data_IF_420590329639
#
_entry.id   IF_420590329639
#
_cell.length_a   1.000
_cell.length_b   1.000
_cell.length_c   1.000
_cell.angle_alpha   90.00
_cell.angle_beta   90.00
_cell.angle_gamma   90.00
#
_symmetry.space_group_name_H-M   'P 1'
#
loop_
_entity.id
_entity.type
_entity.pdbx_description
1 polymer ?
#
# COMPACT_ATOMS: atom_id res chain seq x y z
N UNK A 1 12.02 21.22 -5.03
CA UNK A 1 11.87 19.93 -6.15
C UNK A 1 11.19 21.15 -7.42
N UNK A 2 9.67 21.63 -6.84
CA UNK A 2 9.40 22.21 -8.14
C UNK A 2 10.19 23.30 -8.26
N UNK A 3 9.82 24.02 -7.70
CA UNK A 3 10.96 25.23 -7.89
C UNK A 3 12.12 25.04 -8.45
N UNK A 4 12.64 23.87 -8.68
CA UNK A 4 14.30 23.23 -9.48
C UNK A 4 13.61 22.86 -11.00
N UNK A 5 12.52 22.14 -10.95
CA UNK A 5 11.90 21.99 -12.08
C UNK A 5 11.46 23.14 -13.09
N UNK A 6 10.85 23.76 -12.61
CA UNK A 6 10.52 25.63 -12.94
C UNK A 6 11.58 26.07 -14.03
N UNK A 7 12.66 26.38 -13.03
CA UNK A 7 14.11 26.74 -13.43
C UNK A 7 14.36 25.84 -14.58
N UNK A 8 14.46 24.76 -14.47
CA UNK A 8 15.17 23.94 -15.51
C UNK A 8 14.18 24.47 -17.00
N UNK A 9 13.10 24.53 -16.77
CA UNK A 9 12.18 24.89 -17.93
C UNK A 9 12.52 26.54 -18.68
N UNK A 10 12.29 27.65 -17.37
CA UNK A 10 12.45 28.94 -17.83
C UNK A 10 13.36 29.72 -17.47
N UNK A 11 14.38 29.35 -16.68
CA UNK A 11 15.66 29.91 -16.06
C UNK A 11 16.65 29.37 -15.62
N UNK A 12 17.87 28.78 -16.76
CA UNK A 12 18.64 27.64 -16.64
C UNK A 12 19.77 28.34 -15.56
N UNK A 13 19.65 29.72 -15.14
CA UNK A 13 20.90 30.44 -14.58
C UNK A 13 20.41 30.21 -13.03
N UNK A 14 19.56 29.71 -12.76
CA UNK A 14 18.74 29.94 -10.93
C UNK A 14 19.15 28.51 -11.18
N UNK A 15 19.55 27.22 -11.64
CA UNK A 15 19.52 25.33 -11.39
C UNK A 15 20.89 26.01 -10.33
N UNK A 16 21.83 26.24 -10.88
CA UNK A 16 22.89 26.39 -10.01
C UNK A 16 22.93 26.75 -8.20
N UNK A 17 22.39 27.79 -8.33
CA UNK A 17 22.05 27.98 -7.03
C UNK A 17 20.72 27.03 -6.51
N UNK A 18 19.98 26.88 -7.03
CA UNK A 18 18.89 26.01 -6.33
C UNK A 18 19.78 24.23 -5.84
N UNK A 19 20.40 24.16 -6.79
CA UNK A 19 21.16 22.87 -6.86
C UNK A 19 22.38 22.89 -5.28
N UNK A 20 22.35 23.65 -4.94
CA UNK A 20 23.59 24.02 -3.92
C UNK A 20 22.40 24.47 -2.56
N UNK A 21 21.62 24.75 -3.05
CA UNK A 21 20.53 24.54 -1.84
C UNK A 21 19.83 23.35 -1.67
N UNK A 22 19.19 23.03 -2.45
CA UNK A 22 18.79 21.45 -2.18
C UNK A 22 19.90 20.54 -1.56
N UNK A 23 21.17 20.33 -1.63
CA UNK A 23 22.51 19.81 -1.36
C UNK A 23 22.40 20.41 0.22
N UNK A 24 22.53 21.30 0.21
CA UNK A 24 22.38 21.88 1.72
C UNK A 24 20.92 21.38 2.88
N UNK A 25 20.13 21.65 2.07
CA UNK A 25 18.90 20.81 2.68
C UNK A 25 18.54 19.29 3.23
N UNK A 26 19.55 18.95 2.41
CA UNK A 26 19.53 16.99 2.18
C UNK A 26 20.56 17.02 3.48
N UNK A 27 21.89 17.32 3.58
CA UNK A 27 22.62 17.39 4.58
C UNK A 27 21.97 18.02 6.37
N UNK A 28 21.34 18.95 6.30
CA UNK A 28 20.95 19.42 7.12
C UNK A 28 19.61 18.63 8.10
N UNK A 29 18.56 18.01 7.37
CA UNK A 29 18.09 17.12 7.51
C UNK A 29 18.32 15.55 7.26
N UNK A 30 19.39 15.21 7.07
CA UNK A 30 19.92 13.73 7.44
C UNK A 30 19.13 12.71 6.63
N UNK A 31 19.16 13.44 5.39
CA UNK A 31 18.00 12.68 4.45
C UNK A 31 19.18 11.83 3.23
N UNK A 32 20.61 12.62 3.59
CA UNK A 32 21.84 12.00 3.01
C UNK A 32 21.69 10.36 3.31
N UNK A 33 21.60 10.12 5.45
CA UNK A 33 21.80 9.15 5.27
C UNK A 33 20.87 8.14 5.15
N UNK A 34 19.48 8.46 5.45
CA UNK A 34 18.48 7.78 5.14
C UNK A 34 17.98 7.25 3.56
N UNK A 35 18.61 8.12 2.67
CA UNK A 35 19.12 7.63 1.02
C UNK A 35 20.05 6.93 0.60
N UNK A 36 21.26 6.94 1.44
CA UNK A 36 22.46 6.21 1.04
C UNK A 36 23.31 6.77 0.41
N UNK A 37 23.09 8.03 0.63
CA UNK A 37 23.55 8.61 -1.01
C UNK A 37 25.00 9.58 0.00
N UNK A 38 26.22 9.00 -0.40
CA UNK A 38 27.28 9.54 0.28
C UNK A 38 27.44 10.55 -0.58
N UNK A 39 27.30 11.92 0.14
CA UNK A 39 27.34 13.56 -0.48
C UNK A 39 29.05 14.31 -0.44
N UNK A 40 29.95 13.14 -0.97
CA UNK A 40 31.23 13.62 -0.97
C UNK A 40 31.81 14.36 -1.97
N UNK A 41 32.74 15.47 -1.41
CA UNK A 41 33.16 15.89 -2.32
C UNK A 41 33.94 15.70 -3.59
N UNK A 42 34.30 14.33 -3.69
CA UNK A 42 34.56 14.05 -4.53
C UNK A 42 33.72 12.88 -5.77
N UNK A 43 32.64 12.40 -5.35
CA UNK A 43 31.00 12.27 -6.03
C UNK A 43 30.89 13.73 -6.92
N UNK A 44 31.01 15.13 -6.20
CA UNK A 44 30.61 16.24 -7.12
C UNK A 44 31.73 16.47 -8.12
N UNK A 45 32.90 15.52 -8.29
CA UNK A 45 33.92 15.99 -9.07
C UNK A 45 33.69 14.65 -10.40
N UNK A 46 33.07 13.94 -10.24
CA UNK A 46 32.94 12.76 -11.25
C UNK A 46 31.33 13.08 -12.39
N UNK A 47 31.40 14.18 -12.99
CA UNK A 47 29.89 15.17 -13.60
C UNK A 47 28.96 15.14 -13.04
N UNK A 48 28.32 16.49 -12.37
CA UNK A 48 27.52 16.87 -11.71
C UNK A 48 25.82 16.20 -12.29
N UNK A 49 26.10 16.21 -13.94
CA UNK A 49 24.90 15.74 -14.58
C UNK A 49 24.34 14.74 -14.69
N UNK A 50 25.20 13.33 -14.35
CA UNK A 50 24.04 12.07 -14.29
C UNK A 50 24.32 11.83 -12.71
N UNK A 51 25.02 12.55 -11.61
CA UNK A 51 24.79 12.80 -10.18
C UNK A 51 23.69 13.42 -10.04
N UNK A 52 23.08 14.21 -10.23
CA UNK A 52 21.75 15.24 -10.31
C UNK A 52 20.56 14.45 -11.01
N UNK A 53 20.55 13.98 -12.11
CA UNK A 53 20.09 12.90 -12.53
C UNK A 53 19.15 12.01 -11.76
N UNK A 54 19.75 11.10 -10.82
CA UNK A 54 19.47 10.04 -10.13
C UNK A 54 19.34 10.29 -8.96
N UNK A 55 19.58 11.58 -8.38
CA UNK A 55 19.55 11.94 -7.17
C UNK A 55 18.02 12.52 -6.99
N UNK A 56 18.11 13.57 -8.16
CA UNK A 56 16.34 13.91 -7.97
C UNK A 56 15.34 13.11 -8.09
N UNK A 57 15.89 11.77 -9.38
CA UNK A 57 15.10 10.79 -9.30
C UNK A 57 14.61 10.41 -8.04
N UNK A 58 15.65 9.89 -7.14
CA UNK A 58 15.39 8.84 -6.28
C UNK A 58 14.97 9.73 -4.95
N UNK A 59 15.13 11.19 -4.81
CA UNK A 59 14.77 11.89 -3.73
C UNK A 59 12.83 12.23 -4.18
N UNK A 60 13.05 12.48 -5.26
CA UNK A 60 11.23 12.61 -6.11
C UNK A 60 10.52 11.24 -5.36
N UNK A 61 10.62 10.35 -5.88
CA UNK A 61 10.45 8.90 -5.10
C UNK A 61 10.41 8.75 -4.07
N UNK A 62 11.47 9.03 -3.05
CA UNK A 62 11.72 8.64 -1.50
C UNK A 62 10.41 9.98 -0.83
N UNK A 63 10.55 11.00 -1.29
CA UNK A 63 9.38 12.18 -0.12
C UNK A 63 8.30 11.52 -1.13
N UNK A 64 7.75 11.45 -2.34
CA UNK A 64 6.34 10.81 -2.99
C UNK A 64 6.02 9.75 -2.07
N UNK A 65 7.29 8.54 -1.97
CA UNK A 65 6.77 7.49 -0.54
C UNK A 65 6.23 8.19 0.45
N UNK A 66 7.13 8.69 1.19
CA UNK A 66 6.74 9.31 2.41
C UNK A 66 5.40 10.27 2.67
N UNK A 67 5.26 10.92 1.22
CA UNK A 67 3.81 11.95 2.08
C UNK A 67 3.03 10.97 1.34
N UNK A 68 2.53 9.78 0.33
CA UNK A 68 1.92 9.27 0.53
C UNK A 68 1.74 8.05 1.73
N UNK A 69 2.74 7.62 2.41
CA UNK A 69 2.65 7.09 3.48
C UNK A 69 1.49 7.50 4.58
N UNK A 70 0.48 5.99 4.72
CA UNK A 70 -0.94 6.40 5.47
C UNK A 70 0.02 5.98 6.97
N UNK A 71 -0.57 7.56 7.84
CA UNK A 71 0.07 7.16 9.23
C UNK A 71 -1.22 7.31 9.85
N UNK A 72 -1.59 7.12 11.21
CA UNK A 72 -2.29 7.40 11.85
C UNK A 72 -2.66 8.89 12.61
N UNK A 73 -4.07 9.45 12.04
CA UNK A 73 -3.76 10.65 12.65
C UNK A 73 -4.76 11.03 13.81
N UNK A 74 -3.86 10.18 14.62
CA UNK A 74 -4.91 10.34 16.05
C UNK A 74 -5.15 9.34 16.39
N UNK A 75 -6.32 8.81 17.18
CA UNK A 75 -6.73 8.21 18.30
C UNK A 75 -7.95 7.99 18.17
N UNK A 76 -8.20 6.23 18.34
CA UNK A 76 -9.79 6.09 18.27
C UNK A 76 -10.40 6.09 19.61
N UNK A 77 -11.93 6.40 19.70
CA UNK A 77 -12.64 7.08 21.01
C UNK A 77 -13.35 5.82 20.64
N UNK A 78 -14.44 4.62 21.46
CA UNK A 78 -14.79 3.70 21.17
C UNK A 78 -16.54 4.37 21.28
N UNK A 79 -16.71 3.90 20.45
CA UNK A 79 -18.50 4.28 20.08
C UNK A 79 -18.19 6.18 19.33
N UNK A 80 -17.06 6.53 19.11
CA UNK A 80 -17.25 7.76 18.02
C UNK A 80 -16.97 7.26 16.81
N UNK A 81 -17.58 7.34 15.72
CA UNK A 81 -17.60 7.41 14.39
C UNK A 81 -16.16 8.75 13.98
N UNK A 82 -15.27 8.53 13.88
CA UNK A 82 -14.64 10.03 12.97
C UNK A 82 -15.64 10.92 11.93
N UNK A 83 -14.97 12.15 12.10
CA UNK A 83 -15.90 12.95 11.67
C UNK A 83 -14.61 14.18 10.88
N UNK A 84 -15.37 14.96 9.94
CA UNK A 84 -14.83 15.69 9.03
C UNK A 84 -13.61 15.48 8.24
N UNK A 85 -12.39 15.93 8.68
CA UNK A 85 -11.21 15.47 7.64
C UNK A 85 -10.55 13.83 7.66
N UNK A 86 -10.77 13.82 9.29
CA UNK A 86 -10.65 12.26 9.83
C UNK A 86 -11.41 11.21 9.23
N UNK A 87 -12.32 11.42 8.98
CA UNK A 87 -13.74 10.64 8.09
C UNK A 87 -13.12 10.57 6.62
N UNK A 88 -12.97 11.52 6.27
CA UNK A 88 -12.41 11.51 4.88
C UNK A 88 -11.33 10.80 4.37
N UNK A 89 -10.11 11.11 5.31
CA UNK A 89 -9.11 10.02 4.71
C UNK A 89 -9.06 8.79 5.52
N UNK A 90 -9.87 8.65 6.21
CA UNK A 90 -10.16 6.95 6.42
C UNK A 90 -10.96 6.22 5.30
N UNK A 91 -12.08 6.99 4.33
CA UNK A 91 -12.49 6.87 3.22
C UNK A 91 -11.67 6.19 2.06
N UNK A 92 -10.83 7.29 2.21
CA UNK A 92 -9.96 7.13 1.19
C UNK A 92 -9.13 6.26 1.22
N UNK A 93 -8.40 5.52 2.09
CA UNK A 93 -7.79 4.64 2.28
C UNK A 93 -8.26 3.58 2.10
N UNK A 94 -9.22 3.44 2.86
CA UNK A 94 -10.16 2.14 2.66
C UNK A 94 -10.69 1.97 1.24
N UNK A 95 -11.09 2.85 0.51
CA UNK A 95 -11.84 2.99 -1.11
C UNK A 95 -10.55 3.04 -2.17
N UNK A 96 -8.85 2.98 -1.22
CA UNK A 96 -8.08 2.94 -2.48
C UNK A 96 -7.32 1.53 -3.09
N UNK A 97 -8.00 0.33 -2.50
CA UNK A 97 -7.65 -1.12 -2.71
C UNK A 97 -8.68 -1.37 -3.48
N UNK A 98 -8.40 -2.51 -4.50
CA UNK A 98 -8.75 -2.85 -5.61
C UNK A 98 -9.31 -4.44 -4.89
N UNK A 99 -10.67 -4.53 -5.08
CA UNK A 99 -11.67 -6.14 -4.44
C UNK A 99 -12.15 -6.21 -5.67
N UNK A 100 -12.57 -7.67 -5.34
CA UNK A 100 -13.70 -8.52 -7.11
C UNK A 100 -14.89 -7.56 -7.03
N UNK A 101 -14.35 -7.41 -8.36
CA UNK A 101 -15.60 -6.11 -9.40
C UNK A 101 -15.54 -4.96 -8.49
N UNK A 102 -14.67 -4.02 -8.37
CA UNK A 102 -13.65 -2.85 -7.93
C UNK A 102 -12.33 -2.82 -8.06
N UNK A 103 -12.17 -1.37 -8.40
CA UNK A 103 -10.71 -1.40 -9.93
C UNK A 103 -10.14 -0.44 -8.35
N UNK A 104 -10.97 0.43 -6.85
CA UNK A 104 -10.09 1.88 -6.03
C UNK A 104 -10.29 2.67 -6.43
N UNK A 105 -10.71 3.56 -5.95
CA UNK A 105 -10.93 4.98 -6.04
C UNK A 105 -9.85 5.85 -6.73
N UNK A 106 -8.86 5.45 -6.52
CA UNK A 106 -7.50 6.25 -7.25
C UNK A 106 -7.42 6.12 -8.43
N UNK A 107 -7.27 4.47 -8.48
CA UNK A 107 -7.08 3.73 -10.09
C UNK A 107 -8.99 4.03 -11.11
N UNK A 108 -9.44 4.16 -10.09
CA UNK A 108 -11.10 4.51 -10.97
C UNK A 108 -10.90 6.16 -11.69
N UNK A 109 -10.30 6.96 -10.56
CA UNK A 109 -10.05 8.34 -11.26
C UNK A 109 -8.83 8.59 -12.39
N UNK A 110 -8.15 7.69 -12.24
CA UNK A 110 -6.79 7.77 -13.27
C UNK A 110 -7.43 7.09 -14.29
N UNK A 111 -8.15 6.14 -14.88
CA UNK A 111 -8.96 5.39 -15.37
C UNK A 111 -10.12 6.15 -16.50
N UNK A 112 -11.04 6.95 -15.62
CA UNK A 112 -12.00 7.89 -16.33
C UNK A 112 -10.95 8.94 -16.51
N UNK A 113 -10.11 9.60 -16.28
CA UNK A 113 -9.40 10.65 -16.90
C UNK A 113 -8.76 10.39 -17.91
N UNK A 114 -8.00 8.95 -18.43
CA UNK A 114 -7.48 8.35 -19.60
C UNK A 114 -6.02 8.37 -19.20
N UNK A 115 -5.83 8.28 -18.06
CA UNK A 115 -4.25 7.69 -17.72
C UNK A 115 -3.87 6.58 -18.44
N UNK A 116 -2.88 6.16 -18.77
CA UNK A 116 -1.75 5.02 -18.89
C UNK A 116 -0.66 4.19 -18.03
N UNK A 117 -1.07 4.72 -16.93
CA UNK A 117 -0.28 4.22 -15.56
C UNK A 117 -1.49 3.65 -14.53
N UNK A 118 -0.76 2.57 -13.37
CA UNK A 118 -1.28 2.69 -11.95
C UNK A 118 -0.67 3.38 -11.22
N UNK A 119 -1.70 3.97 -10.63
CA UNK A 119 -1.05 4.97 -9.15
C UNK A 119 -0.59 4.36 -8.08
N UNK A 120 -0.98 2.92 -7.93
CA UNK A 120 -0.41 2.07 -6.69
C UNK A 120 0.59 1.35 -7.09
N UNK A 121 1.11 1.07 -8.32
CA UNK A 121 2.33 -0.10 -8.65
C UNK A 121 3.27 0.62 -9.33
N UNK A 122 3.05 1.87 -10.64
CA UNK A 122 4.45 2.01 -11.49
C UNK A 122 4.65 3.30 -10.57
N UNK A 123 6.15 3.63 -10.74
CA UNK A 123 7.32 4.07 -9.98
C UNK A 123 6.71 5.91 -10.29
N UNK A 124 6.67 6.37 -9.04
CA UNK A 124 6.18 7.46 -9.04
C UNK A 124 7.17 9.02 -9.90
N UNK A 125 8.57 8.35 -9.67
CA UNK A 125 8.93 9.07 -10.98
C UNK A 125 9.18 8.80 -12.05
N UNK A 126 8.52 7.98 -12.55
CA UNK A 126 8.21 7.74 -14.28
C UNK A 126 7.67 9.09 -15.22
N UNK A 127 8.53 9.53 -15.83
CA UNK A 127 7.55 11.09 -16.77
C UNK A 127 6.62 10.69 -17.39
N UNK A 128 5.69 12.27 -17.50
CA UNK A 128 4.30 11.45 -18.18
C UNK A 128 4.56 12.28 -19.39
N UNK A 129 3.74 12.05 -20.60
CA UNK A 129 3.62 13.45 -21.70
C UNK A 129 2.20 13.53 -21.45
N UNK A 130 1.80 15.13 -20.74
CA UNK A 130 0.55 15.40 -20.36
C UNK A 130 1.03 16.90 -18.67
N UNK A 131 -0.25 17.00 -18.83
CA UNK A 131 0.04 18.76 -17.66
C UNK A 131 0.60 18.48 -16.70
N UNK A 132 1.35 17.20 -16.23
CA UNK A 132 1.99 16.40 -15.15
C UNK A 132 3.18 16.06 -15.32
N UNK A 133 4.03 16.06 -14.47
CA UNK A 133 5.66 15.99 -15.10
C UNK A 133 6.08 14.27 -14.80
N UNK A 134 5.32 14.04 -13.74
CA UNK A 134 5.67 13.25 -13.78
C UNK A 134 4.39 12.04 -12.90
N UNK A 135 4.15 10.37 -12.73
CA UNK A 135 3.54 9.74 -12.03
C UNK A 135 3.22 10.36 -10.78
N UNK A 136 4.30 10.79 -9.99
CA UNK A 136 3.83 11.17 -8.25
C UNK A 136 3.29 12.86 -8.67
N UNK A 137 2.96 13.29 -9.58
CA UNK A 137 2.19 14.62 -9.56
C UNK A 137 0.84 14.57 -9.70
N UNK A 138 1.07 13.65 -11.15
CA UNK A 138 -0.56 12.75 -11.44
C UNK A 138 -1.39 11.83 -10.26
N UNK A 139 -0.27 11.46 -9.27
CA UNK A 139 -1.19 10.59 -7.83
C UNK A 139 -1.49 11.79 -6.86
N UNK A 140 -0.85 12.72 -6.99
CA UNK A 140 -0.72 14.23 -5.67
C UNK A 140 -2.38 14.67 -6.23
N UNK A 141 -2.47 15.22 -7.48
CA UNK A 141 -3.56 15.41 -8.13
C UNK A 141 -4.59 14.91 -7.82
N UNK A 142 -4.98 13.16 -8.60
CA UNK A 142 -5.43 12.49 -8.05
C UNK A 142 -6.41 12.19 -6.68
N UNK A 143 -5.05 12.14 -5.65
CA UNK A 143 -5.77 11.89 -4.38
C UNK A 143 -6.20 13.52 -4.05
N UNK A 144 -6.09 14.74 -3.96
CA UNK A 144 -6.65 16.00 -3.77
C UNK A 144 -7.89 16.10 -4.69
N UNK A 145 -8.53 15.29 -5.28
CA UNK A 145 -9.79 15.44 -6.52
C UNK A 145 -10.31 14.39 -5.39
N UNK A 146 -9.82 13.06 -5.05
CA UNK A 146 -10.60 12.06 -3.89
C UNK A 146 -10.96 12.90 -2.53
N UNK A 147 -10.20 13.48 -2.25
CA UNK A 147 -10.66 14.11 -0.76
C UNK A 147 -11.68 15.10 -1.28
N UNK A 148 -11.40 15.80 -2.23
CA UNK A 148 -12.66 17.13 -2.59
C UNK A 148 -14.09 16.27 -2.94
N UNK A 149 -14.38 15.20 -3.84
CA UNK A 149 -15.36 14.48 -4.06
C UNK A 149 -15.76 13.55 -3.09
N UNK A 150 -14.91 12.94 -2.14
CA UNK A 150 -15.33 12.43 -0.91
C UNK A 150 -15.61 13.57 0.08
N UNK A 151 -15.55 14.59 0.21
CA UNK A 151 -16.13 15.51 1.27
C UNK A 151 -17.41 16.06 0.73
N UNK A 152 -17.48 16.28 -0.54
CA UNK A 152 -18.83 16.53 -1.05
C UNK A 152 -19.93 15.14 -0.92
N UNK A 153 -19.27 14.21 -0.85
CA UNK A 153 -20.39 12.79 -0.93
C UNK A 153 -20.85 12.99 0.76
N UNK A 154 -19.59 13.20 1.79
CA UNK A 154 -20.45 13.37 3.43
C UNK A 154 -21.33 14.32 3.38
N UNK A 155 -20.97 15.72 3.04
CA UNK A 155 -21.71 16.51 2.67
C UNK A 155 -23.19 15.84 2.03
N UNK A 156 -23.42 15.14 1.49
CA UNK A 156 -24.18 15.22 0.59
C UNK A 156 -24.67 15.90 -0.63
N UNK A 157 -23.74 16.37 -1.02
CA UNK A 157 -23.31 17.27 -2.28
C UNK A 157 -23.52 16.29 -3.16
N UNK A 158 -23.77 16.37 -4.44
CA UNK A 158 -23.49 15.95 -6.02
C UNK A 158 -22.30 17.05 -6.98
N UNK A 159 -21.46 16.49 -7.08
CA UNK A 159 -19.95 16.94 -7.49
C UNK A 159 -20.41 16.59 -8.82
N UNK A 160 -21.17 17.20 -9.52
CA UNK A 160 -21.39 17.42 -11.17
C UNK A 160 -20.38 18.74 -11.88
N UNK A 161 -18.75 17.50 -12.24
CA UNK A 161 -18.13 18.30 -12.93
C UNK A 161 -18.35 19.65 -13.13
N UNK A 162 -17.72 20.15 -11.80
CA UNK A 162 -17.19 21.51 -11.79
C UNK A 162 -15.95 21.30 -11.08
N UNK A 163 -14.60 20.97 -11.93
CA UNK A 163 -13.30 20.63 -11.03
C UNK A 163 -12.56 21.53 -10.18
N UNK A 164 -12.38 20.99 -9.44
CA UNK A 164 -10.67 21.95 -9.12
C UNK A 164 -9.99 21.57 -9.52
N UNK A 165 -9.64 20.68 -10.31
CA UNK A 165 -8.32 20.32 -10.75
C UNK A 165 -8.75 20.07 -12.29
N UNK A 166 -8.12 20.50 -13.29
CA UNK A 166 -7.70 20.21 -14.66
C UNK A 166 -7.58 19.22 -15.04
N UNK A 167 -8.37 18.83 -15.96
CA UNK A 167 -8.07 16.84 -16.25
C UNK A 167 -8.72 15.92 -16.08
N UNK A 168 -9.01 16.08 -14.44
CA UNK A 168 -9.59 14.80 -13.90
C UNK A 168 -11.23 14.71 -14.37
N UNK A 169 -11.54 13.75 -14.07
CA UNK A 169 -12.85 13.62 -14.45
C UNK A 169 -13.55 12.23 -13.65
N UNK A 170 -15.07 12.43 -13.56
CA UNK A 170 -15.63 11.82 -12.74
C UNK A 170 -16.38 11.23 -14.14
N UNK A 171 -15.95 9.68 -14.10
CA UNK A 171 -16.47 8.99 -15.38
C UNK A 171 -17.45 7.28 -14.82
N UNK A 172 -17.38 6.49 -15.37
CA UNK A 172 -18.54 5.29 -14.86
C UNK A 172 -17.88 4.69 -14.04
N UNK A 173 -16.52 4.19 -13.99
CA UNK A 173 -15.76 3.88 -12.89
C UNK A 173 -15.59 4.38 -11.30
N UNK A 174 -15.20 5.98 -11.54
CA UNK A 174 -15.54 6.92 -10.38
C UNK A 174 -16.78 6.74 -9.82
N UNK A 175 -18.00 6.99 -10.56
CA UNK A 175 -19.32 6.98 -10.39
C UNK A 175 -19.26 5.54 -9.34
N UNK A 176 -19.21 4.18 -9.72
CA UNK A 176 -19.26 2.85 -9.24
C UNK A 176 -18.48 2.80 -7.75
N UNK A 177 -17.16 3.27 -7.61
CA UNK A 177 -16.84 3.77 -6.18
C UNK A 177 -17.34 4.32 -5.70
N UNK A 178 -17.61 5.85 -6.07
CA UNK A 178 -18.68 6.80 -5.18
C UNK A 178 -19.90 6.14 -4.50
N UNK A 179 -20.65 4.62 -5.52
CA UNK A 179 -21.35 4.58 -5.05
C UNK A 179 -21.37 3.36 -3.96
N UNK A 180 -20.92 2.68 -4.23
CA UNK A 180 -20.10 1.92 -3.31
C UNK A 180 -19.72 2.53 -1.72
N UNK A 181 -19.03 3.86 -1.49
CA UNK A 181 -18.31 4.64 -0.64
C UNK A 181 -19.79 4.90 0.22
N UNK A 182 -21.19 5.85 -0.79
CA UNK A 182 -21.48 6.15 -0.18
C UNK A 182 -23.09 5.09 0.40
N UNK A 183 -23.49 3.83 -0.10
CA UNK A 183 -24.61 2.88 -0.16
C UNK A 183 -23.68 1.68 0.95
N UNK A 184 -22.50 1.75 0.93
CA UNK A 184 -21.91 0.52 1.72
C UNK A 184 -21.22 1.15 2.72
N UNK A 185 -20.07 1.87 2.52
CA UNK A 185 -18.80 1.50 3.00
C UNK A 185 -19.41 3.08 4.24
N UNK A 186 -19.66 4.14 3.73
CA UNK A 186 -19.64 5.68 4.41
C UNK A 186 -21.38 4.72 6.01
N UNK A 187 -22.30 4.08 5.60
CA UNK A 187 -23.44 3.46 6.45
C UNK A 187 -22.71 2.61 7.94
N UNK A 188 -21.46 2.00 6.95
CA UNK A 188 -21.08 1.04 8.13
C UNK A 188 -19.73 1.80 8.81
N UNK A 189 -19.65 2.75 8.58
CA UNK A 189 -18.28 3.23 9.39
C UNK A 189 -19.23 4.19 10.43
N UNK A 190 -20.56 4.53 10.05
CA UNK A 190 -21.33 5.60 10.88
C UNK A 190 -21.97 4.62 11.77
N UNK A 191 -22.03 3.41 12.14
CA UNK A 191 -22.28 1.91 12.66
C UNK A 191 -21.14 1.59 14.07
N UNK A 192 -20.19 2.54 13.86
CA UNK A 192 -19.26 2.80 14.94
C UNK A 192 -19.90 2.86 16.56
N UNK A 193 -20.67 3.98 16.38
CA UNK A 193 -21.69 4.46 17.80
C UNK A 193 -22.24 2.47 17.99
N UNK A 194 -22.31 1.41 17.42
CA UNK A 194 -22.25 0.71 17.89
C UNK A 194 -21.74 -0.56 18.88
N UNK A 195 -20.45 0.13 19.07
CA UNK A 195 -19.29 -0.62 19.78
C UNK A 195 -19.71 -0.19 21.54
N UNK A 196 -20.13 0.99 21.49
CA UNK A 196 -21.18 0.84 23.40
C UNK A 196 -22.23 0.01 23.35
N UNK A 197 -22.84 0.31 22.69
CA UNK A 197 -24.23 -0.70 22.43
C UNK A 197 -23.79 -1.55 22.67
N UNK A 198 -23.15 -3.18 21.61
CA UNK A 198 -22.58 -4.42 21.79
C UNK A 198 -21.81 -4.11 23.23
N UNK A 199 -20.95 -3.85 23.58
CA UNK A 199 -20.14 -3.65 24.91
C UNK A 199 -21.04 -4.09 26.44
N UNK A 200 -22.16 -2.60 26.34
CA UNK A 200 -23.59 -3.32 27.28
C UNK A 200 -23.96 -4.48 27.09
N UNK A 201 -24.13 -4.78 25.61
CA UNK A 201 -25.05 -6.20 25.87
C UNK A 201 -24.60 -7.23 26.10
N UNK A 202 -22.87 -7.06 25.79
CA UNK A 202 -22.07 -8.26 26.19
C UNK A 202 -22.09 -7.98 27.56
N UNK A 203 -21.93 -6.95 28.49
CA UNK A 203 -21.98 -7.31 29.49
C UNK A 203 -23.39 -7.52 30.17
N UNK A 204 -24.01 -7.39 29.78
CA UNK A 204 -25.76 -8.04 30.29
C UNK A 204 -25.94 -9.29 29.76
N UNK A 205 -24.89 -10.40 29.36
CA UNK A 205 -24.75 -11.91 28.98
C UNK A 205 -25.48 -11.82 27.66
N UNK A 206 -25.61 -10.68 26.74
CA UNK A 206 -26.22 -10.96 25.37
C UNK A 206 -25.27 -11.84 24.40
N UNK A 207 -25.69 -12.20 23.47
CA UNK A 207 -25.06 -12.91 22.57
C UNK A 207 -24.73 -11.45 21.41
N UNK A 208 -22.95 -11.35 21.03
CA UNK A 208 -22.84 -10.58 20.30
C UNK A 208 -22.21 -11.08 18.88
N UNK A 209 -22.83 -10.62 17.65
CA UNK A 209 -22.79 -11.00 16.70
C UNK A 209 -21.26 -11.14 15.95
N UNK A 210 -21.34 -12.74 15.51
CA UNK A 210 -19.77 -12.57 14.89
C UNK A 210 -19.14 -11.79 13.48
N UNK A 211 -18.16 -11.44 13.45
CA UNK A 211 -17.59 -10.88 12.11
C UNK A 211 -16.04 -11.13 11.86
N UNK A 212 -15.57 -11.02 10.82
CA UNK A 212 -14.47 -11.64 10.28
C UNK A 212 -13.54 -10.34 11.15
N UNK A 213 -12.42 -10.83 10.99
CA UNK A 213 -11.05 -9.55 11.89
C UNK A 213 -10.10 -9.25 10.38
N UNK A 214 -9.70 -8.24 10.56
CA UNK A 214 -8.79 -7.68 9.31
C UNK A 214 -8.63 -6.52 9.85
N UNK A 215 -7.67 -5.69 8.44
CA UNK A 215 -7.68 -4.21 8.57
C UNK A 215 -8.19 -3.85 7.10
N UNK A 216 -9.26 -2.86 7.43
CA UNK A 216 -10.38 -2.31 6.21
C UNK A 216 -9.63 -1.86 5.34
N UNK A 217 -8.15 -1.14 5.73
CA UNK A 217 -7.45 -0.41 4.74
C UNK A 217 -6.63 -1.62 3.71
N UNK A 218 -7.10 -2.69 3.82
CA UNK A 218 -6.09 -3.93 3.41
C UNK A 218 -7.33 -4.26 2.54
N UNK A 219 -8.35 -3.96 1.89
CA UNK A 219 -9.22 -4.22 0.91
C UNK A 219 -10.06 -5.30 1.68
N UNK A 220 -10.43 -5.62 2.90
CA UNK A 220 -11.19 -5.96 3.83
C UNK A 220 -12.44 -5.07 4.44
N UNK A 221 -12.83 -4.15 3.62
CA UNK A 221 -14.21 -3.71 3.84
C UNK A 221 -15.40 -4.48 4.31
N UNK A 222 -15.32 -5.83 4.39
CA UNK A 222 -16.54 -6.67 5.32
C UNK A 222 -16.06 -6.91 6.72
N UNK A 223 -14.91 -6.76 7.52
CA UNK A 223 -15.00 -6.35 8.66
C UNK A 223 -15.37 -5.51 9.02
N UNK A 224 -16.22 -4.24 8.42
CA UNK A 224 -17.42 -3.19 9.29
C UNK A 224 -18.48 -3.47 8.68
N UNK A 225 -19.98 -3.60 9.32
CA UNK A 225 -19.25 -2.54 11.08
C UNK A 225 -18.78 -3.03 12.21
N UNK A 226 -17.75 -1.99 13.45
CA UNK A 226 -17.40 -2.58 14.39
C UNK A 226 -18.19 -2.86 15.35
N UNK A 227 -18.59 -3.34 16.17
CA UNK A 227 -18.92 -3.61 17.74
C UNK A 227 -19.26 -4.89 17.50
N UNK A 228 -18.56 -5.79 16.75
CA UNK A 228 -18.75 -7.18 16.44
C UNK A 228 -17.68 -7.99 17.26
N UNK A 229 -18.26 -9.37 17.87
CA UNK A 229 -17.55 -10.42 18.13
C UNK A 229 -16.31 -11.06 17.01
N UNK A 230 -15.39 -10.59 16.88
CA UNK A 230 -14.26 -10.49 16.19
C UNK A 230 -13.21 -12.56 15.86
N UNK A 231 -13.80 -13.04 14.46
CA UNK A 231 -12.91 -14.08 14.67
C UNK A 231 -12.08 -14.23 13.65
N UNK A 232 -10.69 -14.74 13.48
CA UNK A 232 -9.83 -14.92 12.99
C UNK A 232 -10.24 -15.51 11.17
N UNK A 233 -8.96 -16.13 11.02
CA UNK A 233 -8.82 -16.91 9.71
C UNK A 233 -9.08 -18.42 9.78
N UNK A 234 -9.48 -19.42 8.91
CA UNK A 234 -9.11 -20.40 8.65
C UNK A 234 -7.37 -20.93 8.40
N UNK A 235 -7.16 -21.38 9.55
CA UNK A 235 -5.63 -21.46 9.74
C UNK A 235 -5.32 -22.82 8.29
N UNK A 236 -6.13 -23.21 7.61
CA UNK A 236 -5.79 -24.23 6.67
C UNK A 236 -6.15 -23.75 5.42
N UNK A 237 -6.49 -22.46 5.53
CA UNK A 237 -6.36 -21.22 4.22
C UNK A 237 -5.42 -20.64 3.70
N UNK A 238 -4.65 -20.57 4.57
CA UNK A 238 -3.00 -19.73 5.17
C UNK A 238 -1.91 -20.14 4.56
N UNK A 239 -1.08 -19.83 3.25
CA UNK A 239 -1.46 -18.45 2.33
C UNK A 239 -2.40 -18.75 1.66
N UNK A 240 -3.49 -17.84 1.49
CA UNK A 240 -4.46 -17.24 0.68
C UNK A 240 -3.67 -17.54 -1.36
N UNK A 241 -4.47 -17.76 -1.75
CA UNK A 241 -3.81 -17.38 -3.33
C UNK A 241 -3.26 -16.18 -3.66
N UNK A 242 -3.59 -15.09 -3.31
CA UNK A 242 -3.74 -13.85 -3.33
C UNK A 242 -2.54 -13.29 -2.56
N UNK A 243 -2.37 -13.90 -0.93
CA UNK A 243 -0.97 -14.02 -0.41
C UNK A 243 0.22 -14.72 -0.83
N UNK A 244 0.28 -15.68 -1.76
CA UNK A 244 0.79 -15.96 -2.42
C UNK A 244 1.33 -15.22 -3.89
N UNK A 245 1.23 -14.80 -4.73
CA UNK A 245 1.22 -13.70 -5.35
C UNK A 245 2.16 -12.45 -4.92
N UNK A 246 1.79 -12.13 -3.73
CA UNK A 246 2.43 -11.11 -3.14
C UNK A 246 3.37 -11.59 -2.13
N UNK A 247 3.52 -12.74 -1.90
CA UNK A 247 4.67 -13.27 -1.23
C UNK A 247 5.84 -13.93 -1.61
N UNK A 248 5.00 -14.49 -3.29
CA UNK A 248 6.39 -14.59 -4.45
C UNK A 248 7.00 -13.19 -4.82
N UNK A 249 6.17 -11.97 -4.89
CA UNK A 249 6.73 -11.08 -5.99
C UNK A 249 8.01 -10.26 -4.73
N UNK A 250 7.02 -10.32 -3.26
CA UNK A 250 8.23 -10.15 -2.49
C UNK A 250 9.22 -10.61 -2.15
N UNK A 251 9.36 -12.19 -2.34
CA UNK A 251 10.97 -13.36 -2.31
C UNK A 251 11.70 -12.45 -3.61
N UNK A 252 11.10 -12.24 -5.08
CA UNK A 252 11.65 -12.14 -6.30
C UNK A 252 12.42 -10.89 -5.81
N UNK A 253 11.99 -9.93 -5.57
CA UNK A 253 12.32 -8.40 -5.26
C UNK A 253 13.94 -8.44 -4.24
N UNK A 254 12.93 -9.41 -3.36
CA UNK A 254 14.32 -9.46 -2.48
C UNK A 254 15.82 -9.94 -2.62
N UNK A 255 15.39 -11.32 -2.93
CA UNK A 255 16.55 -11.79 -4.22
C UNK A 255 17.48 -10.76 -5.22
N UNK A 256 16.26 -10.55 -5.95
CA UNK A 256 17.21 -9.47 -6.61
C UNK A 256 18.01 -7.80 -5.79
N UNK A 257 17.11 -7.83 -5.45
CA UNK A 257 17.97 -7.00 -4.58
C UNK A 257 19.33 -6.96 -3.98
N UNK A 258 19.49 -8.16 -2.85
CA UNK A 258 20.19 -8.43 -2.93
C UNK A 258 21.67 -9.11 -3.36
N UNK A 259 21.17 -9.99 -4.79
CA UNK A 259 22.15 -9.98 -5.63
C UNK A 259 22.63 -9.07 -6.59
N UNK A 260 21.98 -7.96 -6.54
CA UNK A 260 22.36 -7.13 -7.03
C UNK A 260 23.57 -5.67 -6.23
N UNK A 261 23.17 -6.18 -5.10
CA UNK A 261 24.01 -5.25 -3.83
C UNK A 261 25.14 -6.45 -3.52
N UNK A 262 25.45 -7.39 -3.35
CA UNK A 262 26.69 -8.50 -3.24
C UNK A 262 27.31 -9.49 -4.31
N UNK A 263 26.64 -9.00 -5.23
CA UNK A 263 26.71 -9.93 -6.65
C UNK A 263 26.46 -12.02 -6.56
N UNK A 264 26.10 -12.00 -5.72
CA UNK A 264 25.59 -13.57 -5.37
C UNK A 264 24.46 -13.48 -4.80
N UNK A 265 23.53 -14.76 -5.23
CA UNK A 265 22.35 -15.50 -4.65
C UNK A 265 22.61 -15.29 -2.58
N UNK A 266 21.33 -15.29 -2.09
CA UNK A 266 21.48 -15.42 -0.52
C UNK A 266 21.29 -16.95 -0.09
N UNK A 267 22.10 -17.27 0.51
CA UNK A 267 22.24 -18.69 0.94
C UNK A 267 21.21 -19.23 2.19
N UNK A 268 21.50 -17.90 2.96
CA UNK A 268 20.28 -18.10 4.10
C UNK A 268 19.74 -16.82 4.51
N UNK A 269 18.49 -16.80 4.85
CA UNK A 269 17.65 -16.48 5.69
C UNK A 269 16.83 -16.35 6.55
N UNK A 270 16.71 -15.41 7.84
CA UNK A 270 16.01 -15.51 8.59
C UNK A 270 15.06 -14.70 8.75
N UNK A 271 13.63 -15.20 8.78
CA UNK A 271 12.66 -14.98 8.60
C UNK A 271 11.31 -14.79 9.72
N UNK A 272 11.45 -13.61 10.42
CA UNK A 272 10.35 -13.31 11.71
C UNK A 272 8.84 -13.76 10.98
N UNK A 273 8.20 -14.19 11.41
CA UNK A 273 6.45 -14.65 11.21
C UNK A 273 6.03 -14.30 12.39
N UNK A 274 4.59 -13.42 12.19
CA UNK A 274 3.77 -13.24 13.41
C UNK A 274 2.53 -13.69 13.18
N UNK A 275 1.54 -14.20 13.88
CA UNK A 275 0.57 -14.28 13.84
C UNK A 275 -0.87 -13.24 13.71
N UNK A 276 -0.77 -12.14 14.13
CA UNK A 276 -1.32 -10.91 13.91
C UNK A 276 -1.05 -10.42 12.29
N UNK A 277 0.01 -10.27 11.80
CA UNK A 277 0.22 -10.15 9.93
C UNK A 277 -0.29 -10.88 9.21
N UNK A 278 -0.05 -12.50 9.85
CA UNK A 278 -0.70 -13.93 9.08
C UNK A 278 -2.25 -13.26 8.66
N UNK A 279 -3.00 -13.20 9.90
CA UNK A 279 -4.32 -13.10 9.55
C UNK A 279 -4.78 -11.88 9.32
N UNK A 280 -4.18 -10.85 8.93
CA UNK A 280 -4.29 -9.57 8.41
C UNK A 280 -4.14 -9.52 6.68
N UNK A 281 -2.92 -10.19 6.35
CA UNK A 281 -2.43 -10.67 5.07
C UNK A 281 -2.77 -11.59 4.16
N UNK A 282 -3.53 -13.30 4.93
CA UNK A 282 -3.77 -14.14 4.29
C UNK A 282 -2.84 -14.81 4.17
N UNK A 283 -1.41 -14.46 5.18
CA UNK A 283 -0.11 -15.42 4.93
C UNK A 283 1.28 -14.98 4.06
N UNK A 284 1.24 -13.49 4.35
CA UNK A 284 2.03 -12.85 2.97
C UNK A 284 3.67 -13.72 3.35
N UNK A 285 3.58 -13.43 4.68
CA UNK A 285 4.74 -14.08 5.56
C UNK A 285 5.16 -15.26 5.54
N UNK A 286 4.46 -16.28 5.40
CA UNK A 286 4.35 -17.76 5.15
C UNK A 286 4.75 -17.84 3.21
N UNK A 287 4.13 -17.46 2.47
CA UNK A 287 3.81 -17.24 1.34
C UNK A 287 5.65 -16.75 0.59
N UNK A 288 6.04 -15.83 1.53
CA UNK A 288 7.68 -15.42 1.08
C UNK A 288 8.63 -16.50 1.30
N UNK A 289 8.41 -17.20 2.14
CA UNK A 289 8.87 -18.21 2.79
C UNK A 289 9.01 -19.59 2.19
N UNK A 290 7.81 -19.65 1.47
CA UNK A 290 7.68 -20.93 0.72
C UNK A 290 8.26 -20.46 -0.72
N UNK A 291 7.67 -19.63 -1.47
CA UNK A 291 8.27 -18.92 -2.84
C UNK A 291 10.10 -19.03 -2.73
N UNK A 292 10.98 -18.37 -1.20
CA UNK A 292 12.26 -18.65 -1.26
C UNK A 292 13.13 -19.83 -1.16
N UNK A 293 12.23 -21.22 -0.77
CA UNK A 293 12.23 -22.22 -0.86
C UNK A 293 12.28 -22.87 -2.60
N UNK A 294 11.55 -22.19 -3.18
CA UNK A 294 10.66 -22.68 -4.12
C UNK A 294 9.56 -23.97 -3.91
N UNK A 295 8.64 -23.88 -3.07
CA UNK A 295 7.74 -24.61 -3.07
C UNK A 295 6.32 -23.49 -3.10
N UNK A 296 5.67 -24.46 -3.84
CA UNK A 296 3.91 -23.43 -4.31
C UNK A 296 3.06 -24.21 -3.44
N UNK A 297 2.08 -23.84 -2.47
CA UNK A 297 1.11 -24.15 -2.33
C UNK A 297 -0.21 -24.96 -3.08
N UNK A 298 -0.97 -25.87 -2.98
CA UNK A 298 -1.94 -26.28 -3.60
C UNK A 298 -2.85 -26.17 -3.00
N UNK A 299 -4.23 -25.31 -3.68
CA UNK A 299 -5.01 -24.86 -2.90
C UNK A 299 -6.51 -26.13 -3.53
N UNK A 300 -7.57 -26.35 -2.98
CA UNK A 300 -8.49 -27.03 -3.15
C UNK A 300 -9.90 -25.74 -3.77
N UNK A 301 -10.17 -26.18 -4.87
CA UNK A 301 -10.51 -25.13 -5.63
C UNK A 301 -11.86 -24.61 -5.17
N UNK A 302 -12.54 -25.51 -4.07
CA UNK A 302 -14.03 -25.15 -3.42
C UNK A 302 -14.03 -24.46 -2.07
N UNK A 303 -13.11 -25.30 -1.70
CA UNK A 303 -12.94 -24.90 0.07
C UNK A 303 -11.72 -23.72 0.45
N UNK A 304 -11.19 -23.34 -0.87
CA UNK A 304 -9.79 -22.71 -0.84
C UNK A 304 -8.37 -23.25 0.21
N UNK A 305 -8.98 -24.23 0.77
CA UNK A 305 -8.10 -24.61 1.90
C UNK A 305 -6.86 -25.00 1.33
N UNK A 306 -5.69 -25.32 1.68
CA UNK A 306 -4.34 -25.63 1.40
C UNK A 306 -4.56 -27.01 1.47
N UNK A 307 -3.63 -27.29 0.40
CA UNK A 307 -4.14 -29.27 0.80
C UNK A 307 -2.56 -29.94 0.24
N UNK A 308 -2.20 -29.39 -0.47
CA UNK A 308 -0.77 -30.01 -0.80
C UNK A 308 0.25 -28.71 -0.85
N UNK A 309 1.53 -29.03 -1.60
CA UNK A 309 2.75 -28.02 -1.72
C UNK A 309 3.31 -29.05 -3.37
N UNK A 310 3.59 -28.17 -4.01
CA UNK A 310 3.89 -28.42 -4.97
C UNK A 310 5.92 -27.80 -5.19
N UNK A 311 7.24 -28.75 -5.17
CA UNK A 311 8.32 -28.59 -4.94
C UNK A 311 8.49 -27.95 -6.53
N UNK A 312 8.86 -26.53 -6.97
CA UNK A 312 8.51 -25.83 -8.33
C UNK A 312 10.12 -26.53 -8.51
N UNK A 313 10.51 -26.91 -9.89
CA UNK A 313 11.72 -27.33 -10.97
C UNK A 313 12.40 -25.77 -10.49
N UNK A 314 13.83 -26.07 -10.17
CA UNK A 314 14.77 -24.93 -10.62
C UNK A 314 14.92 -24.22 -12.14
N UNK A 315 14.43 -24.52 -13.01
CA UNK A 315 14.50 -24.15 -14.34
C UNK A 315 13.09 -23.18 -14.31
N UNK A 316 12.08 -23.19 -13.39
CA UNK A 316 10.99 -22.58 -13.80
C UNK A 316 11.09 -21.91 -12.72
N UNK A 317 12.22 -22.18 -11.57
CA UNK A 317 12.49 -21.02 -10.13
C UNK A 317 13.49 -19.98 -10.74
N UNK A 318 14.71 -20.47 -11.89
CA UNK A 318 15.45 -19.53 -12.14
C UNK A 318 16.33 -19.00 -11.44
N UNK A 319 16.75 -19.19 -9.96
CA UNK A 319 17.26 -18.88 -9.65
C UNK A 319 17.80 -20.32 -8.17
N UNK A 320 19.00 -20.41 -7.64
CA UNK A 320 19.30 -21.26 -6.13
C UNK A 320 18.10 -21.67 -5.49
N UNK A 321 17.90 -22.24 -4.71
CA UNK A 321 16.55 -22.48 -3.30
C UNK A 321 17.52 -21.56 -1.94
N UNK A 322 16.93 -20.71 -1.35
CA UNK A 322 17.45 -19.92 -0.54
C UNK A 322 17.10 -20.86 0.89
N UNK A 323 17.72 -21.02 2.17
CA UNK A 323 17.74 -21.76 3.32
C UNK A 323 16.91 -20.31 3.91
N UNK A 324 15.66 -21.15 4.70
CA UNK A 324 15.17 -20.22 5.40
C UNK A 324 14.90 -20.42 6.73
N UNK A 325 15.18 -19.77 7.78
CA UNK A 325 15.20 -19.85 9.42
C UNK A 325 14.33 -19.19 9.39
N UNK A 326 13.07 -19.81 10.01
CA UNK A 326 11.76 -19.20 10.58
C UNK A 326 12.12 -19.26 11.92
N UNK A 327 11.93 -17.50 12.15
CA UNK A 327 11.57 -17.29 13.97
C UNK A 327 10.04 -16.77 13.83
N UNK A 328 9.27 -17.84 14.81
CA UNK A 328 8.04 -18.00 15.24
C UNK A 328 7.82 -17.42 16.32
N UNK A 329 6.66 -15.89 15.97
CA UNK A 329 5.64 -15.87 17.82
C UNK A 329 4.26 -16.21 17.92
N UNK A 330 4.33 -17.93 16.84
CA UNK A 330 3.19 -18.19 17.21
C UNK A 330 2.97 -19.12 18.36
N UNK A 331 1.79 -18.56 19.53
CA UNK A 331 1.77 -19.68 20.43
C UNK A 331 0.12 -20.65 19.88
N UNK A 332 0.89 -21.32 18.87
CA UNK A 332 0.15 -21.92 18.22
C UNK A 332 -0.06 -23.80 18.36
N UNK A 333 -0.92 -23.62 19.66
CA UNK A 333 -1.03 -24.87 20.34
C UNK A 333 -1.99 -25.88 19.67
N UNK A 334 -2.29 -25.35 18.20
CA UNK A 334 -3.45 -25.92 17.26
C UNK A 334 -3.38 -26.33 16.27
N UNK A 335 -1.48 -25.69 15.82
CA UNK A 335 -0.57 -26.49 14.91
C UNK A 335 0.15 -27.58 14.26
N UNK A 336 -0.08 -28.32 15.22
CA UNK A 336 0.31 -29.79 14.76
C UNK A 336 0.63 -30.39 13.21
N UNK A 337 1.78 -29.41 12.56
CA UNK A 337 2.35 -30.03 11.78
C UNK A 337 2.89 -31.82 11.85
N UNK A 338 1.89 -32.81 12.02
CA UNK A 338 2.74 -33.95 11.50
C UNK A 338 3.18 -34.40 10.70
N UNK A 339 4.10 -33.85 10.38
CA UNK A 339 5.31 -34.82 9.48
C UNK A 339 4.75 -36.12 9.21
#
# INVERSE_FOLDING_TARGET
MDEYYEAMTLDPSRMKALREKIVELLAASNLDQDLGITLSAESLKQGWDRFEADVLTYLDRSLCELKEAQIRDGLHILGQCPDGMQLRDLIIAIARHPQAGRVGLTRAIAADSGFDFDPLMDDPAMSLDGPWRNVGQAIAAIEEFAATIVDALIQGRSVRSADPIPNLQIGPQTQTELHWIAHHLLPNLQKTTQEITALLHGLNGGYIPSAPSGAPTRGRSEVLPTGRNFYSVDIRAVPTESAWDVGRKAAEVLVERYTQENGEYPKTLGLSIWGTATMRTGGDDLAQALALMGVQPVWDGASRRVVDFEVLPLSVLGRPRVDVTLRDFLDFSAMRFQI
#
